data_IF_508762931427
#
_entry.id   IF_508762931427
#
_cell.length_a   1.000
_cell.length_b   1.000
_cell.length_c   1.000
_cell.angle_alpha   90.00
_cell.angle_beta   90.00
_cell.angle_gamma   90.00
#
_symmetry.space_group_name_H-M   'P 1'
#
loop_
_entity.id
_entity.type
_entity.pdbx_description
1 polymer ?
2 non-polymer ?
3 non-polymer ?
4 water ?
#
# COMPACT_ATOMS: atom_id res chain seq x y z
N UNK A 4 -17.58 11.10 -23.50
CA UNK A 4 -16.25 10.96 -22.77
C UNK A 4 -16.18 9.63 -22.03
N UNK A 5 -15.39 8.63 -22.51
CA UNK A 5 -15.43 7.28 -21.97
C UNK A 5 -14.80 7.22 -20.56
N UNK A 6 -15.25 6.26 -19.77
CA UNK A 6 -14.65 6.02 -18.44
C UNK A 6 -13.36 5.23 -18.62
N UNK A 7 -12.32 5.52 -17.84
CA UNK A 7 -11.05 4.84 -18.02
C UNK A 7 -11.07 3.41 -17.52
N UNK A 8 -10.23 2.57 -18.13
CA UNK A 8 -9.99 1.16 -17.74
C UNK A 8 -8.74 1.09 -16.87
N UNK A 9 -7.90 2.13 -16.95
CA UNK A 9 -6.60 2.20 -16.24
C UNK A 9 -6.24 3.66 -15.98
N UNK A 10 -5.61 3.91 -14.82
CA UNK A 10 -5.13 5.25 -14.44
C UNK A 10 -3.68 5.09 -14.04
N UNK A 11 -2.99 6.20 -14.00
CA UNK A 11 -1.64 6.17 -13.38
C UNK A 11 -1.69 6.96 -12.09
N UNK A 12 -0.94 6.41 -11.13
CA UNK A 12 -0.89 6.93 -9.74
C UNK A 12 0.57 7.23 -9.45
N UNK A 13 0.85 8.44 -9.02
CA UNK A 13 2.16 8.82 -8.44
C UNK A 13 2.08 8.70 -6.91
N UNK A 14 3.08 8.03 -6.35
CA UNK A 14 3.31 7.94 -4.89
C UNK A 14 4.63 8.62 -4.59
N UNK A 15 4.65 9.59 -3.69
CA UNK A 15 5.90 10.17 -3.20
C UNK A 15 6.02 10.02 -1.71
N UNK A 16 7.20 9.76 -1.21
CA UNK A 16 7.49 9.78 0.24
C UNK A 16 8.78 10.59 0.44
N UNK A 17 8.68 11.53 1.36
CA UNK A 17 9.84 12.37 1.69
C UNK A 17 9.83 12.72 3.16
N UNK A 18 10.90 12.37 3.83
CA UNK A 18 11.14 12.87 5.19
C UNK A 18 11.94 14.17 4.99
N UNK A 19 11.28 15.26 5.32
CA UNK A 19 11.78 16.63 5.01
C UNK A 19 12.81 17.07 6.07
N UNK A 20 13.02 16.34 7.16
CA UNK A 20 14.01 16.69 8.18
C UNK A 20 13.73 18.05 8.80
N UNK A 21 12.46 18.42 8.90
CA UNK A 21 12.00 19.64 9.60
C UNK A 21 12.60 20.88 8.94
N UNK A 22 12.88 20.83 7.63
CA UNK A 22 13.41 21.98 6.88
C UNK A 22 12.45 22.28 5.75
N UNK A 23 12.27 23.57 5.39
CA UNK A 23 11.49 23.91 4.22
C UNK A 23 12.15 23.30 2.99
N UNK A 24 11.35 23.01 1.97
CA UNK A 24 11.89 22.48 0.72
C UNK A 24 12.60 23.55 -0.10
N UNK A 25 13.40 23.14 -1.09
CA UNK A 25 14.03 24.12 -1.97
C UNK A 25 12.95 24.67 -2.93
N UNK A 26 13.31 25.68 -3.74
CA UNK A 26 12.31 26.40 -4.58
C UNK A 26 11.79 25.50 -5.71
N UNK A 27 12.55 24.51 -6.15
CA UNK A 27 12.12 23.58 -7.22
C UNK A 27 12.17 22.14 -6.74
N UNK A 28 11.04 21.44 -6.82
CA UNK A 28 10.98 19.99 -6.44
C UNK A 28 10.36 19.19 -7.60
N UNK A 29 10.27 19.78 -8.78
CA UNK A 29 9.65 19.11 -9.94
C UNK A 29 10.25 17.75 -10.31
N UNK A 30 11.55 17.53 -10.05
CA UNK A 30 12.25 16.25 -10.36
C UNK A 30 11.53 15.11 -9.64
N UNK A 31 11.00 15.38 -8.44
CA UNK A 31 10.27 14.36 -7.66
C UNK A 31 9.05 13.87 -8.46
N UNK A 32 8.22 14.78 -8.91
CA UNK A 32 6.94 14.46 -9.57
C UNK A 32 7.17 13.92 -10.98
N UNK A 33 8.33 14.19 -11.53
CA UNK A 33 8.76 13.68 -12.85
C UNK A 33 9.48 12.35 -12.74
N UNK A 34 9.69 11.80 -11.56
CA UNK A 34 10.38 10.49 -11.40
C UNK A 34 11.76 10.54 -12.08
N UNK A 35 12.52 11.59 -11.77
CA UNK A 35 13.90 11.80 -12.30
C UNK A 35 14.90 11.63 -11.15
N UNK A 36 16.04 10.99 -11.44
CA UNK A 36 17.12 10.87 -10.47
C UNK A 36 17.73 9.53 -10.66
N UNK A 37 17.80 8.76 -9.57
CA UNK A 37 18.38 7.39 -9.57
C UNK A 37 17.25 6.37 -9.55
N UNK A 38 17.57 5.15 -9.97
CA UNK A 38 16.68 4.01 -9.89
C UNK A 38 15.98 3.79 -11.19
N UNK A 39 14.72 3.36 -11.09
CA UNK A 39 13.83 3.11 -12.25
C UNK A 39 13.07 4.41 -12.53
N UNK A 40 13.56 5.18 -13.50
CA UNK A 40 13.10 6.56 -13.74
C UNK A 40 12.13 6.55 -14.92
N UNK A 41 11.41 7.65 -15.01
CA UNK A 41 10.38 7.85 -16.04
C UNK A 41 11.02 8.43 -17.30
N UNK A 42 10.55 7.97 -18.44
CA UNK A 42 11.03 8.44 -19.76
C UNK A 42 10.72 9.95 -19.92
N UNK A 43 11.69 10.68 -20.46
CA UNK A 43 11.56 12.14 -20.75
C UNK A 43 10.34 12.42 -21.61
N UNK A 44 10.00 11.51 -22.51
CA UNK A 44 8.89 11.71 -23.47
C UNK A 44 7.53 11.80 -22.75
N UNK A 45 7.48 11.39 -21.47
CA UNK A 45 6.25 11.41 -20.66
C UNK A 45 6.16 12.66 -19.77
N UNK A 46 7.14 13.55 -19.76
CA UNK A 46 7.20 14.61 -18.74
C UNK A 46 5.95 15.46 -18.71
N UNK A 47 5.31 15.69 -19.87
CA UNK A 47 4.16 16.60 -19.86
C UNK A 47 2.86 15.87 -19.54
N UNK A 48 2.89 14.55 -19.46
CA UNK A 48 1.68 13.73 -19.31
C UNK A 48 1.38 13.68 -17.82
N UNK A 49 0.25 14.25 -17.37
CA UNK A 49 -0.04 14.26 -15.93
C UNK A 49 -0.38 12.83 -15.52
N UNK A 50 -0.01 12.43 -14.30
CA UNK A 50 -0.62 11.28 -13.66
C UNK A 50 -2.05 11.64 -13.30
N UNK A 51 -2.89 10.63 -13.13
CA UNK A 51 -4.32 10.84 -12.79
C UNK A 51 -4.46 11.29 -11.35
N UNK A 52 -3.68 10.69 -10.47
CA UNK A 52 -3.74 10.90 -8.99
C UNK A 52 -2.30 11.00 -8.49
N UNK A 53 -1.98 12.03 -7.72
CA UNK A 53 -0.70 12.18 -7.01
C UNK A 53 -0.96 12.05 -5.51
N UNK A 54 -0.23 11.16 -4.85
CA UNK A 54 -0.36 10.95 -3.39
C UNK A 54 0.99 11.26 -2.82
N UNK A 55 1.04 12.25 -1.93
CA UNK A 55 2.33 12.81 -1.42
C UNK A 55 2.39 12.61 0.10
N UNK A 56 3.28 11.73 0.57
CA UNK A 56 3.50 11.47 2.00
C UNK A 56 4.74 12.18 2.44
N UNK A 57 4.61 12.99 3.46
CA UNK A 57 5.78 13.61 4.10
C UNK A 57 5.89 13.17 5.57
N UNK A 58 7.11 13.22 6.04
CA UNK A 58 7.46 13.02 7.46
C UNK A 58 8.35 14.16 7.90
N UNK A 59 8.33 14.48 9.19
CA UNK A 59 9.14 15.62 9.67
C UNK A 59 8.84 16.86 8.80
N UNK A 60 7.58 17.05 8.45
CA UNK A 60 7.12 18.15 7.58
C UNK A 60 6.89 19.38 8.44
N UNK A 61 7.66 20.46 8.22
CA UNK A 61 7.54 21.67 9.05
C UNK A 61 6.52 22.68 8.55
N UNK A 62 5.92 22.42 7.41
CA UNK A 62 5.05 23.38 6.71
C UNK A 62 3.64 23.26 7.25
N UNK A 63 2.86 24.32 7.09
CA UNK A 63 1.40 24.22 7.28
C UNK A 63 0.82 23.47 6.07
N UNK A 64 -0.40 22.95 6.22
CA UNK A 64 -1.11 22.30 5.10
C UNK A 64 -1.21 23.31 3.97
N UNK A 65 -1.52 24.57 4.31
CA UNK A 65 -1.71 25.59 3.26
C UNK A 65 -0.39 25.77 2.50
N UNK A 66 0.70 25.90 3.22
CA UNK A 66 2.02 26.17 2.60
C UNK A 66 2.39 25.01 1.67
N UNK A 67 2.21 23.79 2.14
CA UNK A 67 2.59 22.62 1.31
C UNK A 67 1.66 22.48 0.11
N UNK A 68 0.35 22.61 0.26
CA UNK A 68 -0.59 22.57 -0.86
C UNK A 68 -0.21 23.57 -1.95
N UNK A 69 0.11 24.80 -1.54
CA UNK A 69 0.61 25.88 -2.42
C UNK A 69 1.72 25.31 -3.30
N UNK A 70 2.77 24.79 -2.65
CA UNK A 70 3.99 24.30 -3.33
C UNK A 70 3.63 23.14 -4.24
N UNK A 71 2.85 22.20 -3.75
CA UNK A 71 2.55 21.02 -4.57
C UNK A 71 1.73 21.45 -5.79
N UNK A 72 0.66 22.19 -5.60
CA UNK A 72 -0.20 22.55 -6.77
C UNK A 72 0.57 23.37 -7.81
N UNK A 73 1.39 24.32 -7.36
CA UNK A 73 2.28 25.13 -8.23
C UNK A 73 3.19 24.21 -9.05
N UNK A 74 3.88 23.30 -8.37
CA UNK A 74 4.84 22.35 -8.99
C UNK A 74 4.12 21.55 -10.09
N UNK A 75 2.93 21.00 -9.79
CA UNK A 75 2.21 20.19 -10.80
C UNK A 75 1.74 21.10 -11.92
N UNK A 76 1.29 22.30 -11.62
CA UNK A 76 0.82 23.21 -12.70
C UNK A 76 2.00 23.54 -13.62
N UNK A 77 3.17 23.78 -13.06
CA UNK A 77 4.38 24.10 -13.86
C UNK A 77 4.69 22.95 -14.79
N UNK A 78 4.64 21.73 -14.29
CA UNK A 78 5.02 20.51 -15.06
C UNK A 78 3.99 20.25 -16.16
N UNK A 79 2.71 20.38 -15.86
CA UNK A 79 1.63 19.80 -16.70
C UNK A 79 0.66 20.82 -17.30
N UNK A 80 0.68 22.06 -16.78
CA UNK A 80 -0.30 23.14 -17.08
C UNK A 80 -1.72 22.71 -16.67
N UNK A 81 -1.82 21.76 -15.73
CA UNK A 81 -3.12 21.32 -15.16
C UNK A 81 -3.18 21.80 -13.71
N UNK A 82 -4.32 22.39 -13.35
CA UNK A 82 -4.61 22.79 -11.96
C UNK A 82 -5.30 21.63 -11.25
N UNK A 83 -4.57 20.94 -10.38
CA UNK A 83 -5.07 19.72 -9.74
C UNK A 83 -6.06 20.07 -8.64
N UNK A 84 -7.03 19.20 -8.41
CA UNK A 84 -8.00 19.36 -7.33
C UNK A 84 -7.50 18.62 -6.11
N UNK A 85 -7.72 19.20 -4.95
CA UNK A 85 -7.34 18.57 -3.69
C UNK A 85 -8.41 17.57 -3.30
N UNK A 86 -8.11 16.28 -3.26
CA UNK A 86 -9.04 15.23 -2.84
C UNK A 86 -9.09 15.19 -1.32
N UNK A 87 -7.92 15.18 -0.67
CA UNK A 87 -7.83 15.02 0.78
C UNK A 87 -6.46 15.46 1.25
N UNK A 88 -6.41 15.94 2.46
CA UNK A 88 -5.15 16.24 3.15
C UNK A 88 -5.38 15.89 4.61
N UNK A 89 -4.44 15.20 5.21
CA UNK A 89 -4.54 14.79 6.63
C UNK A 89 -3.16 14.77 7.26
N UNK A 90 -3.04 15.38 8.42
CA UNK A 90 -1.76 15.52 9.14
C UNK A 90 -1.89 15.01 10.56
N UNK A 91 -0.93 14.21 11.00
CA UNK A 91 -0.77 13.78 12.42
C UNK A 91 0.60 14.27 12.79
N UNK A 92 0.68 15.22 13.70
CA UNK A 92 1.97 15.81 14.12
C UNK A 92 2.67 16.33 12.88
N UNK A 93 3.78 15.74 12.48
CA UNK A 93 4.56 16.21 11.30
C UNK A 93 4.52 15.15 10.18
N UNK A 94 3.52 14.26 10.22
CA UNK A 94 3.32 13.19 9.22
C UNK A 94 2.11 13.61 8.40
N UNK A 95 2.22 13.70 7.09
CA UNK A 95 1.13 14.27 6.29
C UNK A 95 0.93 13.47 5.02
N UNK A 96 -0.31 13.40 4.63
CA UNK A 96 -0.64 12.84 3.31
C UNK A 96 -1.51 13.85 2.54
N UNK A 97 -1.20 14.02 1.25
CA UNK A 97 -1.97 14.88 0.32
C UNK A 97 -2.37 14.05 -0.87
N UNK A 98 -3.63 14.10 -1.27
CA UNK A 98 -4.10 13.45 -2.50
C UNK A 98 -4.62 14.54 -3.42
N UNK A 99 -4.03 14.58 -4.62
CA UNK A 99 -4.43 15.51 -5.68
C UNK A 99 -4.86 14.70 -6.89
N UNK A 100 -5.84 15.21 -7.63
CA UNK A 100 -6.32 14.50 -8.82
C UNK A 100 -6.62 15.47 -9.94
N UNK A 101 -6.51 14.98 -11.18
CA UNK A 101 -6.95 15.75 -12.38
C UNK A 101 -8.35 16.28 -12.14
N UNK A 102 -8.68 17.51 -12.60
CA UNK A 102 -10.04 18.00 -12.47
C UNK A 102 -11.11 17.12 -13.11
N UNK A 103 -10.80 16.45 -14.20
CA UNK A 103 -11.74 15.58 -14.94
C UNK A 103 -12.17 14.42 -14.04
N UNK A 104 -11.46 14.12 -12.94
CA UNK A 104 -11.76 12.98 -12.05
C UNK A 104 -12.66 13.38 -10.89
N UNK A 105 -13.00 14.67 -10.78
CA UNK A 105 -13.68 15.17 -9.56
C UNK A 105 -14.99 14.42 -9.29
N UNK A 106 -15.74 14.10 -10.35
CA UNK A 106 -17.06 13.40 -10.24
C UNK A 106 -16.89 11.89 -10.43
N UNK A 107 -15.65 11.38 -10.42
CA UNK A 107 -15.36 9.92 -10.41
C UNK A 107 -14.95 9.50 -8.99
N UNK A 108 -14.62 10.47 -8.15
CA UNK A 108 -14.05 10.23 -6.81
C UNK A 108 -15.13 10.47 -5.77
N UNK A 109 -15.33 9.52 -4.87
CA UNK A 109 -16.34 9.67 -3.81
C UNK A 109 -15.89 8.90 -2.59
N UNK A 110 -16.69 8.93 -1.51
CA UNK A 110 -16.43 8.14 -0.29
C UNK A 110 -15.01 8.38 0.19
N UNK A 111 -14.64 9.65 0.33
CA UNK A 111 -13.27 10.00 0.75
C UNK A 111 -13.23 9.82 2.27
N UNK A 112 -12.27 9.04 2.76
CA UNK A 112 -12.03 8.81 4.21
C UNK A 112 -10.58 9.21 4.54
N UNK A 113 -10.37 9.67 5.78
CA UNK A 113 -9.02 9.98 6.29
C UNK A 113 -8.98 9.42 7.69
N UNK A 114 -7.79 9.03 8.11
CA UNK A 114 -7.60 8.59 9.50
C UNK A 114 -6.11 8.62 9.84
N UNK A 115 -5.83 8.46 11.11
CA UNK A 115 -4.45 8.36 11.60
C UNK A 115 -4.39 7.32 12.71
N UNK A 116 -3.19 6.85 12.93
CA UNK A 116 -2.88 5.96 14.05
C UNK A 116 -1.62 6.50 14.70
N UNK A 117 -1.64 6.62 16.02
CA UNK A 117 -0.46 6.97 16.83
C UNK A 117 0.15 5.69 17.37
N UNK A 118 1.42 5.42 17.06
CA UNK A 118 2.04 4.15 17.54
C UNK A 118 2.70 4.32 18.91
N UNK A 119 2.98 3.20 19.59
CA UNK A 119 3.77 3.25 20.84
C UNK A 119 2.91 3.61 22.05
N UNK A 120 3.53 3.67 23.23
CA UNK A 120 2.86 3.91 24.56
C UNK A 120 3.82 4.78 25.41
N UNK A 121 3.32 5.88 25.98
CA UNK A 121 4.02 6.76 26.96
C UNK A 121 5.28 7.38 26.33
N UNK A 122 6.50 6.92 26.72
CA UNK A 122 7.81 7.22 26.09
C UNK A 122 7.68 7.32 24.56
N UNK A 123 7.08 6.28 23.96
CA UNK A 123 7.10 5.94 22.51
C UNK A 123 5.83 6.47 21.81
N UNK A 124 4.87 7.06 22.54
CA UNK A 124 3.73 7.80 21.93
C UNK A 124 4.08 9.29 21.91
N UNK A 125 4.12 9.90 20.72
CA UNK A 125 4.23 11.37 20.62
C UNK A 125 4.80 11.83 19.30
N UNK A 126 5.46 10.97 18.53
CA UNK A 126 5.71 11.49 17.17
C UNK A 126 5.61 10.52 15.97
N UNK A 127 5.53 9.20 16.21
CA UNK A 127 5.50 8.17 15.15
C UNK A 127 4.05 7.71 14.95
N UNK A 128 3.73 7.25 13.74
CA UNK A 128 2.41 6.71 13.43
C UNK A 128 2.17 6.80 11.97
N UNK A 129 0.91 6.91 11.59
CA UNK A 129 0.55 6.87 10.16
C UNK A 129 -0.64 7.73 9.91
N UNK A 130 -0.74 8.25 8.70
CA UNK A 130 -1.99 8.86 8.20
C UNK A 130 -2.41 8.08 6.97
N UNK A 131 -3.69 8.17 6.64
CA UNK A 131 -4.21 7.46 5.49
C UNK A 131 -5.37 8.15 4.86
N UNK A 132 -5.58 7.84 3.60
CA UNK A 132 -6.72 8.29 2.81
C UNK A 132 -7.26 7.10 2.04
N UNK A 133 -8.57 7.00 1.93
CA UNK A 133 -9.21 6.11 0.95
C UNK A 133 -10.32 6.83 0.21
N UNK A 134 -10.62 6.28 -0.96
CA UNK A 134 -11.79 6.76 -1.72
C UNK A 134 -12.12 5.72 -2.77
N UNK A 135 -13.29 5.89 -3.36
CA UNK A 135 -13.69 5.17 -4.59
C UNK A 135 -13.31 6.01 -5.79
N UNK A 136 -12.74 5.37 -6.81
CA UNK A 136 -12.55 5.93 -8.14
C UNK A 136 -13.43 5.09 -9.05
N UNK A 137 -14.57 5.63 -9.45
CA UNK A 137 -15.63 4.83 -10.13
C UNK A 137 -15.82 3.52 -9.34
N UNK A 138 -15.66 2.35 -9.95
CA UNK A 138 -15.98 1.10 -9.25
C UNK A 138 -14.82 0.55 -8.45
N UNK A 139 -13.71 1.28 -8.34
CA UNK A 139 -12.46 0.75 -7.76
C UNK A 139 -12.20 1.47 -6.45
N UNK A 140 -11.82 0.73 -5.42
CA UNK A 140 -11.48 1.30 -4.11
C UNK A 140 -9.95 1.43 -3.99
N UNK A 141 -9.51 2.59 -3.55
CA UNK A 141 -8.08 2.92 -3.45
C UNK A 141 -7.78 3.34 -2.01
N UNK A 142 -6.74 2.78 -1.43
CA UNK A 142 -6.27 3.16 -0.09
C UNK A 142 -4.80 3.52 -0.13
N UNK A 143 -4.44 4.48 0.71
CA UNK A 143 -3.08 5.03 0.75
C UNK A 143 -2.69 5.27 2.18
N UNK A 144 -1.52 4.76 2.58
CA UNK A 144 -1.01 4.88 3.95
C UNK A 144 0.40 5.47 3.89
N UNK A 145 0.60 6.54 4.64
CA UNK A 145 1.91 7.18 4.87
C UNK A 145 2.25 6.93 6.32
N UNK A 146 3.29 6.16 6.58
CA UNK A 146 3.70 5.83 7.95
C UNK A 146 5.12 6.31 8.20
N UNK A 147 5.36 6.82 9.39
CA UNK A 147 6.70 7.12 9.93
C UNK A 147 6.92 6.16 11.09
N UNK A 148 7.66 5.08 10.87
CA UNK A 148 7.86 4.05 11.89
C UNK A 148 9.06 4.39 12.78
N UNK A 149 9.20 3.62 13.84
CA UNK A 149 10.23 3.78 14.88
C UNK A 149 11.58 3.79 14.22
N UNK A 150 12.46 4.69 14.64
CA UNK A 150 13.83 4.80 14.10
C UNK A 150 14.80 3.89 14.86
N UNK A 151 15.97 3.71 14.28
CA UNK A 151 17.11 3.08 14.96
C UNK A 151 17.34 1.69 14.43
N UNK A 152 18.58 1.37 14.12
CA UNK A 152 18.96 0.07 13.55
C UNK A 152 18.54 -1.12 14.43
N UNK A 153 18.47 -0.90 15.74
CA UNK A 153 18.24 -1.95 16.76
C UNK A 153 16.75 -2.29 16.89
N UNK A 154 15.87 -1.50 16.25
CA UNK A 154 14.42 -1.52 16.55
C UNK A 154 13.56 -2.08 15.40
N UNK A 155 14.06 -3.07 14.67
CA UNK A 155 13.21 -3.62 13.57
C UNK A 155 11.93 -4.26 14.15
N UNK A 156 11.99 -4.90 15.32
CA UNK A 156 10.80 -5.57 15.90
C UNK A 156 9.73 -4.51 16.22
N UNK A 157 10.16 -3.36 16.75
CA UNK A 157 9.26 -2.21 17.06
C UNK A 157 8.59 -1.75 15.77
N UNK A 158 9.36 -1.62 14.69
CA UNK A 158 8.79 -1.23 13.39
C UNK A 158 7.72 -2.24 12.99
N UNK A 159 8.01 -3.54 13.17
CA UNK A 159 7.03 -4.58 12.77
C UNK A 159 5.76 -4.42 13.62
N UNK A 160 5.92 -4.13 14.90
CA UNK A 160 4.78 -3.91 15.80
C UNK A 160 4.02 -2.66 15.35
N UNK A 161 4.76 -1.60 14.97
CA UNK A 161 4.10 -0.37 14.50
C UNK A 161 3.22 -0.68 13.29
N UNK A 162 3.77 -1.45 12.34
CA UNK A 162 3.05 -1.91 11.14
C UNK A 162 1.74 -2.59 11.54
N UNK A 163 1.80 -3.54 12.49
CA UNK A 163 0.57 -4.29 12.85
C UNK A 163 -0.43 -3.36 13.53
N UNK A 164 0.03 -2.45 14.41
CA UNK A 164 -0.92 -1.45 14.99
C UNK A 164 -1.57 -0.59 13.92
N UNK A 165 -0.81 -0.13 12.95
CA UNK A 165 -1.39 0.71 11.87
C UNK A 165 -2.44 -0.10 11.09
N UNK A 166 -2.04 -1.33 10.73
CA UNK A 166 -2.82 -2.30 9.94
C UNK A 166 -4.16 -2.56 10.63
N UNK A 167 -4.13 -2.68 11.96
CA UNK A 167 -5.33 -3.01 12.78
C UNK A 167 -6.24 -1.81 12.97
N UNK A 168 -5.67 -0.64 13.19
CA UNK A 168 -6.47 0.46 13.80
C UNK A 168 -6.76 1.59 12.85
N UNK A 169 -6.15 1.60 11.66
CA UNK A 169 -6.43 2.67 10.70
C UNK A 169 -7.79 2.39 10.08
N UNK A 170 -8.74 3.30 10.26
CA UNK A 170 -10.15 3.09 9.91
C UNK A 170 -10.44 3.78 8.59
N UNK A 171 -10.17 3.08 7.50
CA UNK A 171 -10.39 3.59 6.14
C UNK A 171 -11.31 2.64 5.43
N UNK A 172 -11.85 3.08 4.30
CA UNK A 172 -12.67 2.22 3.44
C UNK A 172 -14.03 1.96 4.02
N UNK A 173 -14.67 0.91 3.53
CA UNK A 173 -16.11 0.63 3.78
C UNK A 173 -16.26 0.00 5.17
N UNK A 174 -16.84 0.75 6.10
CA UNK A 174 -17.02 0.26 7.49
C UNK A 174 -17.89 -1.00 7.54
N UNK A 175 -18.73 -1.28 6.50
CA UNK A 175 -19.56 -2.52 6.48
C UNK A 175 -18.67 -3.75 6.34
N UNK A 176 -17.42 -3.57 5.90
CA UNK A 176 -16.43 -4.67 5.79
C UNK A 176 -15.83 -4.97 7.16
N UNK A 177 -16.68 -5.22 8.14
CA UNK A 177 -16.27 -5.14 9.56
C UNK A 177 -15.23 -6.20 9.91
N UNK A 178 -15.20 -7.43 9.35
CA UNK A 178 -14.14 -8.38 9.69
C UNK A 178 -12.78 -8.05 9.09
N UNK A 179 -12.72 -7.04 8.21
CA UNK A 179 -11.53 -6.85 7.35
C UNK A 179 -10.79 -5.59 7.76
N UNK A 180 -9.47 -5.75 7.87
CA UNK A 180 -8.57 -4.59 8.07
C UNK A 180 -8.21 -3.96 6.72
N UNK A 181 -7.40 -2.89 6.76
CA UNK A 181 -7.10 -2.16 5.50
C UNK A 181 -6.40 -3.08 4.49
N UNK A 182 -5.75 -4.18 4.90
CA UNK A 182 -5.03 -5.05 3.93
C UNK A 182 -6.03 -5.84 3.08
N UNK A 183 -7.33 -5.76 3.34
CA UNK A 183 -8.36 -6.41 2.51
C UNK A 183 -9.43 -5.46 2.00
N UNK A 184 -9.43 -4.18 2.36
CA UNK A 184 -10.59 -3.32 2.03
C UNK A 184 -10.51 -2.70 0.64
N UNK A 185 -9.35 -2.73 -0.03
CA UNK A 185 -9.14 -1.94 -1.26
C UNK A 185 -8.73 -2.82 -2.43
N UNK A 186 -9.21 -2.43 -3.60
CA UNK A 186 -8.71 -3.00 -4.87
C UNK A 186 -7.19 -2.85 -4.93
N UNK A 187 -6.73 -1.66 -4.57
CA UNK A 187 -5.30 -1.30 -4.58
C UNK A 187 -5.01 -0.55 -3.28
N UNK A 188 -4.01 -1.02 -2.53
CA UNK A 188 -3.55 -0.38 -1.28
C UNK A 188 -2.07 -0.07 -1.46
N UNK A 189 -1.73 1.21 -1.30
CA UNK A 189 -0.32 1.66 -1.38
C UNK A 189 0.10 2.05 0.02
N UNK A 190 1.22 1.52 0.50
CA UNK A 190 1.73 1.81 1.84
C UNK A 190 3.18 2.26 1.66
N UNK A 191 3.44 3.46 2.10
CA UNK A 191 4.73 4.11 1.89
C UNK A 191 5.08 4.90 3.14
N UNK A 192 6.28 5.44 3.13
CA UNK A 192 6.69 6.35 4.18
C UNK A 192 8.15 6.17 4.55
N UNK A 193 8.53 6.85 5.63
CA UNK A 193 9.82 6.56 6.29
C UNK A 193 9.60 5.36 7.20
N UNK A 194 9.73 4.18 6.62
CA UNK A 194 9.54 2.91 7.32
C UNK A 194 10.73 2.64 8.23
N UNK A 195 11.87 3.27 7.97
CA UNK A 195 13.00 3.31 8.92
C UNK A 195 13.73 1.99 9.09
N UNK A 196 13.50 1.02 8.22
CA UNK A 196 14.34 -0.19 8.22
C UNK A 196 15.73 0.15 7.68
N UNK A 197 16.74 -0.50 8.24
CA UNK A 197 18.15 -0.19 8.01
C UNK A 197 18.90 -1.34 7.36
N UNK A 198 20.07 -1.00 6.85
CA UNK A 198 21.03 -1.98 6.33
C UNK A 198 21.79 -2.48 7.55
N UNK A 199 21.55 -3.73 7.95
CA UNK A 199 22.08 -4.31 9.21
C UNK A 199 23.45 -4.94 8.93
N UNK A 200 24.48 -4.10 8.91
CA UNK A 200 25.88 -4.48 8.77
C UNK A 200 26.61 -3.85 9.95
N UNK A 201 27.79 -4.39 10.34
CA UNK A 201 28.51 -3.83 11.46
C UNK A 201 28.87 -2.37 11.20
N UNK A 202 28.86 -1.54 12.25
CA UNK A 202 29.05 -0.06 12.16
C UNK A 202 30.45 0.28 11.64
N UNK A 203 31.42 -0.63 11.86
CA UNK A 203 32.83 -0.45 11.40
C UNK A 203 32.97 -0.81 9.92
N UNK A 204 31.89 -1.28 9.27
CA UNK A 204 31.82 -1.39 7.79
C UNK A 204 31.23 -0.12 7.12
N UNK A 205 31.05 0.99 7.84
CA UNK A 205 30.44 2.23 7.28
C UNK A 205 31.15 2.66 6.01
N UNK A 206 32.47 2.72 6.00
CA UNK A 206 33.20 3.27 4.84
C UNK A 206 33.09 2.26 3.71
N UNK A 207 33.10 0.97 4.02
CA UNK A 207 32.93 -0.10 3.02
C UNK A 207 31.57 0.10 2.34
N UNK A 208 30.55 0.34 3.15
CA UNK A 208 29.17 0.54 2.60
C UNK A 208 29.16 1.74 1.65
N UNK A 209 29.76 2.84 2.07
CA UNK A 209 29.86 4.06 1.25
C UNK A 209 30.53 3.77 -0.09
N UNK A 210 31.63 3.02 -0.08
CA UNK A 210 32.38 2.73 -1.33
C UNK A 210 31.51 1.81 -2.23
N UNK A 211 30.73 0.88 -1.65
CA UNK A 211 29.78 0.07 -2.46
C UNK A 211 28.75 0.99 -3.13
N UNK A 212 28.21 1.97 -2.37
CA UNK A 212 27.23 2.93 -2.92
C UNK A 212 27.83 3.73 -4.08
N UNK A 213 29.07 4.18 -3.92
CA UNK A 213 29.74 4.99 -4.97
C UNK A 213 29.93 4.16 -6.25
N UNK A 214 30.07 2.86 -6.13
CA UNK A 214 30.23 1.93 -7.27
C UNK A 214 28.86 1.46 -7.79
N UNK A 215 27.77 1.95 -7.20
CA UNK A 215 26.40 1.49 -7.56
C UNK A 215 26.26 -0.02 -7.47
N UNK A 216 26.89 -0.61 -6.46
CA UNK A 216 26.84 -2.06 -6.19
C UNK A 216 26.00 -2.24 -4.96
N UNK A 217 24.70 -2.39 -5.14
CA UNK A 217 23.76 -2.42 -4.00
C UNK A 217 23.49 -3.86 -3.54
N UNK A 218 23.93 -4.91 -4.23
CA UNK A 218 23.43 -6.28 -3.93
C UNK A 218 23.82 -6.70 -2.51
N UNK A 219 25.05 -6.49 -2.08
CA UNK A 219 25.50 -6.93 -0.75
C UNK A 219 24.87 -6.03 0.32
N UNK A 220 24.37 -4.86 -0.06
CA UNK A 220 23.69 -4.01 0.94
C UNK A 220 22.22 -4.47 1.06
N UNK A 221 21.53 -4.63 -0.08
CA UNK A 221 20.10 -5.04 -0.06
C UNK A 221 19.94 -6.41 0.62
N UNK A 222 20.92 -7.31 0.53
CA UNK A 222 20.82 -8.63 1.22
C UNK A 222 20.84 -8.46 2.74
N UNK A 223 21.15 -7.26 3.27
CA UNK A 223 21.10 -6.95 4.72
C UNK A 223 20.03 -5.92 5.05
N UNK A 224 19.24 -5.51 4.06
CA UNK A 224 18.14 -4.55 4.32
C UNK A 224 17.10 -5.24 5.20
N UNK A 225 16.79 -4.58 6.30
CA UNK A 225 15.91 -5.21 7.29
C UNK A 225 14.50 -5.38 6.75
N UNK A 226 14.01 -4.50 5.90
CA UNK A 226 12.64 -4.67 5.41
C UNK A 226 12.60 -5.91 4.48
N UNK A 227 13.55 -6.07 3.58
CA UNK A 227 13.60 -7.24 2.69
C UNK A 227 13.74 -8.51 3.56
N UNK A 228 14.59 -8.53 4.57
CA UNK A 228 14.83 -9.78 5.35
C UNK A 228 13.62 -10.08 6.20
N UNK A 229 13.04 -9.09 6.86
CA UNK A 229 11.82 -9.29 7.67
C UNK A 229 10.65 -9.75 6.82
N UNK A 230 10.51 -9.17 5.62
CA UNK A 230 9.45 -9.60 4.65
C UNK A 230 9.70 -11.07 4.26
N UNK A 231 10.95 -11.46 4.00
CA UNK A 231 11.23 -12.84 3.52
C UNK A 231 10.96 -13.85 4.65
N UNK A 232 11.10 -13.42 5.92
CA UNK A 232 10.79 -14.28 7.08
C UNK A 232 9.32 -14.12 7.54
N UNK A 233 8.50 -13.42 6.76
CA UNK A 233 7.04 -13.26 7.00
C UNK A 233 6.80 -12.58 8.34
N UNK A 234 7.66 -11.62 8.70
CA UNK A 234 7.50 -10.89 9.99
C UNK A 234 6.72 -9.60 9.81
N UNK A 235 6.59 -9.12 8.57
CA UNK A 235 5.99 -7.79 8.28
C UNK A 235 5.60 -7.74 6.82
N UNK A 236 4.60 -6.92 6.49
CA UNK A 236 4.18 -6.63 5.12
C UNK A 236 3.94 -7.94 4.37
N UNK A 237 3.32 -8.91 5.01
CA UNK A 237 2.97 -10.18 4.33
C UNK A 237 1.99 -9.82 3.20
N UNK A 238 2.25 -10.35 2.01
CA UNK A 238 1.39 -10.24 0.80
C UNK A 238 1.43 -8.86 0.18
N UNK A 239 2.41 -8.05 0.56
CA UNK A 239 2.71 -6.78 -0.16
C UNK A 239 3.85 -6.98 -1.14
N UNK A 240 3.85 -6.18 -2.20
CA UNK A 240 4.90 -6.16 -3.25
C UNK A 240 5.76 -4.90 -3.07
N UNK A 241 7.00 -4.95 -3.55
CA UNK A 241 7.86 -3.78 -3.67
C UNK A 241 8.65 -4.00 -4.95
N UNK A 242 8.83 -2.93 -5.71
CA UNK A 242 9.69 -2.93 -6.93
C UNK A 242 11.14 -3.11 -6.48
N UNK A 243 11.96 -3.73 -7.32
CA UNK A 243 13.41 -3.86 -7.06
C UNK A 243 14.00 -2.46 -6.85
N UNK A 244 14.86 -2.34 -5.85
CA UNK A 244 15.55 -1.09 -5.52
C UNK A 244 16.83 -1.02 -6.35
N UNK A 245 16.95 0.04 -7.10
CA UNK A 245 18.12 0.24 -7.99
C UNK A 245 18.67 1.65 -7.80
N UNK A 246 18.34 2.31 -6.69
CA UNK A 246 18.79 3.68 -6.34
C UNK A 246 19.60 3.56 -5.05
N UNK A 247 20.46 4.53 -4.81
CA UNK A 247 21.30 4.52 -3.61
C UNK A 247 20.44 4.68 -2.37
N UNK A 248 20.93 4.25 -1.21
CA UNK A 248 20.27 4.53 0.06
C UNK A 248 19.88 6.01 0.18
N UNK A 249 18.69 6.27 0.74
CA UNK A 249 18.12 7.63 0.72
C UNK A 249 18.36 8.36 2.03
N UNK A 250 19.10 7.74 2.93
CA UNK A 250 19.35 8.24 4.31
C UNK A 250 20.72 7.67 4.71
N UNK A 251 21.55 8.36 5.49
CA UNK A 251 21.40 9.69 6.04
C UNK A 251 22.42 10.60 5.37
N UNK A 252 21.97 11.63 4.68
CA UNK A 252 22.86 12.57 3.94
C UNK A 252 23.20 13.79 4.80
N UNK A 253 24.39 14.33 4.60
CA UNK A 253 24.65 15.74 4.93
C UNK A 253 23.70 16.59 4.10
N UNK A 254 23.08 17.61 4.68
CA UNK A 254 22.20 18.54 3.96
C UNK A 254 23.00 19.42 2.99
N UNK A 255 22.36 19.84 1.91
CA UNK A 255 22.84 20.82 0.90
C UNK A 255 23.85 20.18 -0.05
N UNK A 256 24.13 18.89 0.07
CA UNK A 256 24.87 18.16 -0.98
C UNK A 256 24.21 16.79 -1.07
N UNK A 257 24.52 15.95 -2.05
CA UNK A 257 24.25 14.48 -1.91
C UNK A 257 25.56 13.74 -1.95
N UNK A 258 26.66 14.45 -1.75
CA UNK A 258 28.00 13.84 -1.97
C UNK A 258 28.44 13.08 -0.72
N UNK A 259 27.74 13.25 0.41
CA UNK A 259 28.22 12.71 1.70
C UNK A 259 27.08 12.06 2.49
N UNK A 260 27.33 10.84 2.91
CA UNK A 260 26.52 10.18 3.96
C UNK A 260 27.08 10.55 5.32
N UNK A 261 26.21 10.97 6.22
CA UNK A 261 26.51 11.36 7.61
C UNK A 261 26.05 10.22 8.51
N UNK A 262 26.95 9.30 8.84
CA UNK A 262 26.55 8.08 9.57
C UNK A 262 27.05 8.01 11.01
N UNK A 263 28.03 8.84 11.38
CA UNK A 263 28.74 8.76 12.69
C UNK A 263 27.77 9.12 13.82
N UNK A 264 27.97 8.51 15.00
CA UNK A 264 27.15 8.80 16.18
C UNK A 264 27.48 10.21 16.68
N UNK A 265 26.45 10.92 17.07
CA UNK A 265 26.49 12.35 17.48
C UNK A 265 25.49 12.53 18.64
N UNK A 266 25.68 13.55 19.49
CA UNK A 266 24.66 13.79 20.53
C UNK A 266 23.27 13.93 19.89
N UNK A 267 23.20 14.59 18.73
CA UNK A 267 21.93 14.86 18.00
C UNK A 267 21.30 13.53 17.56
N UNK A 268 22.05 12.45 17.42
CA UNK A 268 21.42 11.13 17.05
C UNK A 268 21.20 10.23 18.26
N UNK A 269 21.33 10.76 19.48
CA UNK A 269 21.26 9.87 20.64
C UNK A 269 22.45 8.93 20.70
N UNK A 270 23.58 9.34 20.13
CA UNK A 270 24.81 8.50 20.06
C UNK A 270 24.56 7.21 19.31
N UNK A 271 23.71 7.28 18.27
CA UNK A 271 23.39 6.16 17.37
C UNK A 271 24.10 6.38 16.03
N UNK A 272 24.62 5.29 15.45
CA UNK A 272 25.08 5.29 14.06
C UNK A 272 23.83 5.23 13.17
N UNK A 273 23.94 5.90 12.05
CA UNK A 273 22.94 5.86 10.95
C UNK A 273 23.68 5.40 9.70
N UNK A 274 24.01 4.11 9.62
CA UNK A 274 24.61 3.57 8.39
C UNK A 274 23.64 3.83 7.25
N UNK A 275 24.13 4.11 6.03
CA UNK A 275 23.30 4.35 4.86
C UNK A 275 22.27 3.26 4.71
N UNK A 276 21.01 3.68 4.54
CA UNK A 276 19.87 2.77 4.58
C UNK A 276 18.78 3.22 3.61
N UNK A 277 17.97 2.27 3.21
CA UNK A 277 16.76 2.56 2.41
C UNK A 277 15.58 2.73 3.36
N UNK A 278 15.56 3.87 4.06
CA UNK A 278 14.46 4.15 5.04
C UNK A 278 13.13 4.37 4.34
N UNK A 279 13.17 4.86 3.12
CA UNK A 279 12.02 5.54 2.47
C UNK A 279 11.48 4.69 1.34
N UNK A 280 10.27 4.16 1.48
CA UNK A 280 9.85 2.98 0.71
C UNK A 280 8.42 3.14 0.21
N UNK A 281 8.11 2.42 -0.88
CA UNK A 281 6.75 2.30 -1.40
C UNK A 281 6.46 0.83 -1.64
N UNK A 282 5.40 0.36 -1.02
CA UNK A 282 4.91 -1.01 -1.24
C UNK A 282 3.43 -0.97 -1.61
N UNK A 283 2.92 -2.06 -2.17
CA UNK A 283 1.50 -2.12 -2.52
C UNK A 283 0.95 -3.51 -2.41
N UNK A 284 -0.35 -3.56 -2.33
CA UNK A 284 -1.10 -4.83 -2.32
C UNK A 284 -2.37 -4.58 -3.08
N UNK A 285 -2.59 -5.35 -4.13
CA UNK A 285 -3.79 -5.27 -4.94
C UNK A 285 -4.50 -6.63 -4.86
N UNK A 286 -5.78 -6.60 -5.07
CA UNK A 286 -6.59 -7.83 -5.14
C UNK A 286 -6.06 -8.69 -6.27
N UNK A 287 -6.26 -10.02 -6.15
CA UNK A 287 -5.74 -10.95 -7.12
C UNK A 287 -6.26 -10.64 -8.53
N UNK A 288 -5.36 -10.73 -9.49
CA UNK A 288 -5.65 -10.64 -10.96
C UNK A 288 -6.20 -9.27 -11.32
N UNK A 289 -5.85 -8.24 -10.54
CA UNK A 289 -6.07 -6.87 -10.99
C UNK A 289 -4.76 -6.32 -11.55
N UNK A 290 -4.86 -5.59 -12.62
CA UNK A 290 -3.68 -4.99 -13.26
C UNK A 290 -3.06 -3.97 -12.33
N UNK A 291 -1.79 -4.15 -12.00
CA UNK A 291 -1.01 -3.10 -11.30
C UNK A 291 0.41 -3.29 -11.76
N UNK A 292 1.02 -2.26 -12.31
CA UNK A 292 2.41 -2.37 -12.82
C UNK A 292 3.17 -1.13 -12.36
N UNK A 293 4.25 -1.35 -11.62
CA UNK A 293 5.17 -0.27 -11.22
C UNK A 293 5.93 0.21 -12.44
N UNK A 294 5.80 1.50 -12.75
CA UNK A 294 6.43 2.17 -13.92
C UNK A 294 7.71 2.88 -13.50
N UNK A 295 7.85 3.25 -12.22
CA UNK A 295 9.05 3.97 -11.72
C UNK A 295 9.18 3.74 -10.23
N UNK A 296 10.41 3.70 -9.75
CA UNK A 296 10.73 3.56 -8.34
C UNK A 296 12.17 4.03 -8.19
N UNK A 297 12.33 5.19 -7.58
CA UNK A 297 13.64 5.79 -7.49
C UNK A 297 13.71 6.95 -6.53
N UNK A 298 14.82 7.65 -6.53
CA UNK A 298 15.03 8.79 -5.62
C UNK A 298 15.55 9.98 -6.41
N UNK A 299 15.22 11.18 -5.96
CA UNK A 299 15.76 12.39 -6.60
C UNK A 299 17.21 12.58 -6.16
N UNK A 300 17.94 13.29 -7.00
CA UNK A 300 19.37 13.62 -6.79
C UNK A 300 19.56 15.12 -6.48
N UNK A 301 18.56 15.96 -6.74
CA UNK A 301 18.74 17.42 -6.78
C UNK A 301 17.95 18.13 -5.66
N UNK A 302 17.35 17.40 -4.71
CA UNK A 302 16.57 18.00 -3.60
C UNK A 302 17.31 17.63 -2.33
N UNK A 303 17.96 18.64 -1.71
CA UNK A 303 19.05 18.40 -0.72
C UNK A 303 18.79 19.11 0.60
N UNK A 304 17.58 19.62 0.84
CA UNK A 304 17.28 20.36 2.09
C UNK A 304 17.24 19.41 3.29
N UNK A 305 16.93 18.14 3.08
CA UNK A 305 16.78 17.16 4.14
C UNK A 305 17.95 16.20 4.18
N UNK A 306 18.06 15.47 5.25
CA UNK A 306 19.01 14.35 5.37
C UNK A 306 18.43 13.09 4.72
N UNK A 307 17.22 13.16 4.18
CA UNK A 307 16.66 12.11 3.32
C UNK A 307 16.49 12.66 1.92
N UNK A 308 16.64 11.81 0.92
CA UNK A 308 16.19 12.14 -0.45
C UNK A 308 14.75 11.68 -0.66
N UNK A 309 13.93 12.49 -1.38
CA UNK A 309 12.61 12.06 -1.78
C UNK A 309 12.66 10.76 -2.57
N UNK A 310 11.63 9.95 -2.43
CA UNK A 310 11.41 8.71 -3.20
C UNK A 310 10.11 8.87 -3.98
N UNK A 311 10.12 8.40 -5.21
CA UNK A 311 8.96 8.36 -6.08
C UNK A 311 8.69 6.93 -6.51
N UNK A 312 7.42 6.65 -6.72
CA UNK A 312 7.00 5.42 -7.40
C UNK A 312 5.76 5.76 -8.23
N UNK A 313 5.65 5.20 -9.40
CA UNK A 313 4.45 5.37 -10.23
C UNK A 313 3.92 4.00 -10.63
N UNK A 314 2.62 3.98 -10.82
CA UNK A 314 1.88 2.75 -11.11
C UNK A 314 0.84 2.98 -12.18
N UNK A 315 0.68 1.98 -13.04
CA UNK A 315 -0.50 1.84 -13.92
C UNK A 315 -1.46 0.88 -13.20
N UNK A 316 -2.67 1.33 -12.84
CA UNK A 316 -3.60 0.57 -12.01
C UNK A 316 -4.92 0.37 -12.74
N UNK A 317 -5.38 -0.88 -12.81
CA UNK A 317 -6.67 -1.20 -13.40
C UNK A 317 -7.79 -0.60 -12.58
N UNK A 318 -8.78 -0.04 -13.27
CA UNK A 318 -10.01 0.51 -12.65
C UNK A 318 -11.19 0.02 -13.45
N UNK A 319 -12.33 0.06 -12.80
CA UNK A 319 -13.60 -0.39 -13.40
C UNK A 319 -14.60 0.76 -13.32
N UNK A 320 -15.63 0.66 -14.15
CA UNK A 320 -16.74 1.65 -14.27
C UNK A 320 -17.67 1.53 -13.08
N UNK A 321 -18.53 2.54 -12.89
CA UNK A 321 -19.69 2.46 -11.96
C UNK A 321 -20.87 1.82 -12.73
N UNK A 322 -20.95 0.50 -12.75
CA UNK A 322 -21.88 -0.29 -13.57
C UNK A 322 -23.35 -0.14 -13.15
N UNK A 323 -24.22 0.15 -14.12
CA UNK A 323 -25.70 0.11 -13.98
C UNK A 323 -26.27 -0.87 -15.00
N UNK A 324 -27.17 -1.74 -14.56
CA UNK A 324 -28.02 -2.54 -15.49
C UNK A 324 -29.50 -2.19 -15.26
N UNK A 325 -30.33 -2.77 -16.10
CA UNK A 325 -31.82 -2.76 -16.00
C UNK A 325 -32.21 -3.26 -14.60
N UNK A 326 -31.45 -4.23 -14.08
CA UNK A 326 -31.72 -4.93 -12.79
C UNK A 326 -30.90 -4.22 -11.69
N UNK A 327 -29.76 -4.77 -11.29
CA UNK A 327 -28.95 -4.16 -10.23
C UNK A 327 -28.19 -2.95 -10.76
N UNK A 328 -27.77 -1.99 -9.91
CA UNK A 328 -28.10 -1.97 -8.48
C UNK A 328 -29.58 -1.76 -8.12
N UNK A 329 -29.96 -2.26 -6.95
CA UNK A 329 -31.29 -2.13 -6.34
C UNK A 329 -32.12 -3.36 -6.45
N UNK A 330 -31.54 -4.40 -7.04
CA UNK A 330 -32.14 -5.75 -7.07
C UNK A 330 -31.03 -6.73 -7.47
N UNK A 331 -31.35 -8.01 -7.46
CA UNK A 331 -30.47 -9.09 -7.97
C UNK A 331 -30.72 -9.25 -9.47
N UNK A 332 -29.85 -10.03 -10.11
CA UNK A 332 -29.96 -10.44 -11.54
C UNK A 332 -29.97 -11.97 -11.55
N UNK A 333 -31.15 -12.57 -11.60
CA UNK A 333 -31.36 -14.04 -11.51
C UNK A 333 -30.44 -14.77 -12.50
N UNK A 334 -29.89 -14.09 -13.52
CA UNK A 334 -29.01 -14.75 -14.53
C UNK A 334 -27.59 -14.92 -13.97
N UNK A 335 -27.31 -14.42 -12.77
CA UNK A 335 -26.00 -14.52 -12.09
C UNK A 335 -26.02 -15.44 -10.90
N UNK A 336 -24.97 -16.24 -10.69
CA UNK A 336 -24.80 -16.96 -9.40
C UNK A 336 -23.35 -17.37 -9.21
N UNK A 337 -22.97 -17.47 -7.95
CA UNK A 337 -21.63 -17.96 -7.55
C UNK A 337 -21.81 -19.14 -6.60
N UNK A 338 -21.27 -20.29 -6.99
CA UNK A 338 -21.37 -21.53 -6.22
C UNK A 338 -19.97 -21.99 -5.84
N UNK A 339 -19.90 -22.71 -4.72
CA UNK A 339 -18.65 -23.19 -4.08
C UNK A 339 -18.78 -24.70 -3.83
N UNK A 340 -17.77 -25.45 -4.23
CA UNK A 340 -17.81 -26.92 -4.14
C UNK A 340 -16.57 -27.32 -3.37
N UNK A 341 -16.64 -28.41 -2.58
CA UNK A 341 -15.46 -29.07 -2.00
C UNK A 341 -14.60 -27.99 -1.28
N UNK A 342 -15.21 -27.06 -0.55
CA UNK A 342 -14.42 -26.00 0.17
C UNK A 342 -14.04 -26.43 1.59
N UNK A 343 -12.82 -26.05 1.96
CA UNK A 343 -12.39 -26.24 3.35
C UNK A 343 -11.39 -25.15 3.72
N UNK A 344 -11.47 -24.79 4.98
CA UNK A 344 -10.52 -23.84 5.61
C UNK A 344 -9.55 -24.70 6.41
N UNK A 345 -8.27 -24.38 6.34
CA UNK A 345 -7.24 -25.00 7.22
C UNK A 345 -6.79 -23.88 8.13
N UNK A 346 -6.90 -24.08 9.44
CA UNK A 346 -6.60 -22.99 10.39
C UNK A 346 -5.46 -23.43 11.29
N UNK A 347 -4.62 -22.48 11.69
CA UNK A 347 -3.47 -22.73 12.59
C UNK A 347 -3.92 -22.68 14.06
N UNK A 348 -5.14 -22.30 14.35
CA UNK A 348 -5.65 -22.16 15.73
C UNK A 348 -5.55 -23.48 16.50
N UNK A 349 -5.30 -23.35 17.80
CA UNK A 349 -5.24 -24.48 18.75
C UNK A 349 -6.64 -24.67 19.36
N UNK A 350 -7.60 -23.78 19.05
CA UNK A 350 -8.94 -23.76 19.68
C UNK A 350 -9.85 -24.79 19.02
N UNK A 351 -10.94 -25.15 19.71
CA UNK A 351 -12.04 -26.05 19.26
C UNK A 351 -13.38 -25.35 19.54
N UNK A 352 -13.78 -24.45 18.63
CA UNK A 352 -15.13 -23.84 18.47
C UNK A 352 -15.61 -24.29 17.08
N UNK A 353 -16.90 -24.16 16.80
CA UNK A 353 -17.43 -24.29 15.43
C UNK A 353 -17.08 -22.98 14.71
N UNK A 354 -16.97 -23.07 13.39
CA UNK A 354 -16.71 -21.89 12.52
C UNK A 354 -17.77 -21.80 11.44
N UNK A 355 -18.06 -20.57 11.02
CA UNK A 355 -18.86 -20.26 9.83
C UNK A 355 -18.13 -19.22 8.97
N UNK A 356 -18.56 -19.06 7.73
CA UNK A 356 -17.94 -18.10 6.79
C UNK A 356 -18.86 -16.91 6.62
N UNK A 357 -18.27 -15.76 6.35
CA UNK A 357 -18.99 -14.60 5.78
C UNK A 357 -18.37 -14.24 4.43
N UNK A 358 -19.23 -14.03 3.42
CA UNK A 358 -18.84 -13.58 2.08
C UNK A 358 -19.24 -12.11 1.95
N UNK A 359 -18.28 -11.23 1.71
CA UNK A 359 -18.52 -9.81 1.49
C UNK A 359 -18.09 -9.41 0.09
N UNK A 360 -18.94 -8.71 -0.62
CA UNK A 360 -18.54 -8.16 -1.94
C UNK A 360 -19.50 -7.07 -2.34
N UNK A 361 -18.97 -6.06 -3.01
CA UNK A 361 -19.77 -4.98 -3.68
C UNK A 361 -20.74 -5.58 -4.70
N UNK A 362 -20.47 -6.79 -5.21
CA UNK A 362 -21.36 -7.44 -6.20
C UNK A 362 -22.59 -8.08 -5.50
N UNK A 363 -22.66 -8.05 -4.17
CA UNK A 363 -23.81 -8.61 -3.39
C UNK A 363 -24.58 -7.46 -2.75
N UNK A 364 -25.87 -7.64 -2.51
CA UNK A 364 -26.66 -6.56 -1.85
C UNK A 364 -26.20 -6.38 -0.41
N UNK A 365 -25.84 -7.47 0.27
CA UNK A 365 -25.21 -7.43 1.60
C UNK A 365 -24.47 -8.75 1.80
N UNK A 366 -23.69 -8.81 2.85
CA UNK A 366 -22.80 -9.96 3.12
C UNK A 366 -23.65 -11.18 3.44
N UNK A 367 -23.06 -12.33 3.22
CA UNK A 367 -23.76 -13.64 3.35
C UNK A 367 -23.04 -14.48 4.38
N UNK A 368 -23.80 -15.05 5.31
CA UNK A 368 -23.28 -15.87 6.44
C UNK A 368 -23.64 -17.34 6.18
N UNK A 369 -22.62 -18.21 6.06
CA UNK A 369 -22.81 -19.65 5.83
C UNK A 369 -23.29 -20.32 7.12
N UNK A 370 -23.70 -21.57 6.93
CA UNK A 370 -23.86 -22.56 8.02
C UNK A 370 -22.46 -22.87 8.57
N UNK A 371 -22.45 -23.42 9.76
CA UNK A 371 -21.22 -23.95 10.39
C UNK A 371 -20.61 -25.06 9.55
N UNK A 372 -19.29 -25.08 9.45
CA UNK A 372 -18.52 -26.15 8.84
C UNK A 372 -18.37 -27.32 9.81
N UNK A 373 -17.83 -28.42 9.31
CA UNK A 373 -17.53 -29.61 10.12
C UNK A 373 -16.03 -29.69 10.38
N UNK A 374 -15.63 -29.61 11.64
CA UNK A 374 -14.22 -29.67 12.07
C UNK A 374 -13.72 -31.11 11.93
N UNK A 375 -12.57 -31.28 11.28
CA UNK A 375 -11.77 -32.52 11.37
C UNK A 375 -10.35 -32.14 11.79
N UNK A 376 -9.60 -33.13 12.26
CA UNK A 376 -8.15 -33.07 12.57
C UNK A 376 -7.36 -33.35 11.28
N UNK A 377 -6.51 -32.40 10.84
CA UNK A 377 -5.50 -32.61 9.78
C UNK A 377 -4.41 -33.61 10.20
N UNK A 378 -3.71 -34.20 9.23
CA UNK A 378 -2.70 -35.27 9.42
C UNK A 378 -1.44 -34.75 10.15
N UNK A 379 -1.26 -33.42 10.21
CA UNK A 379 -0.04 -32.77 10.79
C UNK A 379 -0.44 -31.86 11.96
N UNK A 380 -1.59 -32.13 12.62
CA UNK A 380 -2.04 -31.37 13.81
C UNK A 380 -3.16 -30.36 13.53
N UNK A 381 -3.31 -29.89 12.28
CA UNK A 381 -4.09 -28.67 11.90
C UNK A 381 -5.59 -28.81 12.22
N UNK A 382 -6.29 -27.69 12.32
CA UNK A 382 -7.78 -27.76 12.26
C UNK A 382 -8.22 -27.58 10.80
N UNK A 383 -9.02 -28.51 10.30
CA UNK A 383 -9.61 -28.44 8.95
C UNK A 383 -11.09 -28.25 9.16
N UNK A 384 -11.61 -27.16 8.61
CA UNK A 384 -13.05 -26.90 8.68
C UNK A 384 -13.63 -27.22 7.31
N UNK A 385 -14.47 -28.25 7.24
CA UNK A 385 -15.04 -28.71 5.95
C UNK A 385 -16.39 -28.05 5.76
N UNK A 386 -16.55 -27.42 4.61
CA UNK A 386 -17.83 -26.86 4.16
C UNK A 386 -18.45 -27.79 3.12
N UNK A 387 -17.69 -28.72 2.56
CA UNK A 387 -18.16 -29.61 1.48
C UNK A 387 -18.93 -28.80 0.44
N UNK A 388 -20.22 -29.10 0.25
CA UNK A 388 -21.10 -28.55 -0.80
C UNK A 388 -22.15 -27.71 -0.09
N UNK A 389 -21.90 -27.34 1.17
CA UNK A 389 -22.92 -26.76 2.07
C UNK A 389 -22.96 -25.23 1.95
N UNK A 390 -21.99 -24.59 1.27
CA UNK A 390 -21.94 -23.09 1.24
C UNK A 390 -23.10 -22.54 0.42
N UNK A 391 -23.66 -21.36 0.77
CA UNK A 391 -24.78 -20.78 0.04
C UNK A 391 -24.41 -20.47 -1.41
N UNK A 392 -25.45 -20.31 -2.20
CA UNK A 392 -25.35 -19.84 -3.61
C UNK A 392 -25.40 -18.32 -3.54
N UNK A 393 -24.37 -17.61 -4.00
CA UNK A 393 -24.35 -16.13 -3.89
C UNK A 393 -25.07 -15.54 -5.11
N UNK A 394 -25.82 -14.47 -4.86
CA UNK A 394 -26.72 -13.85 -5.85
C UNK A 394 -26.21 -12.46 -6.16
N UNK A 395 -25.42 -12.29 -7.23
CA UNK A 395 -24.88 -10.98 -7.55
C UNK A 395 -25.97 -10.06 -8.09
N UNK A 396 -25.72 -8.76 -7.97
CA UNK A 396 -26.67 -7.68 -8.33
C UNK A 396 -26.70 -7.50 -9.85
N UNK A 397 -25.61 -7.88 -10.51
CA UNK A 397 -25.45 -7.73 -11.98
C UNK A 397 -24.84 -9.02 -12.51
N UNK A 398 -25.37 -9.55 -13.60
CA UNK A 398 -25.01 -10.87 -14.17
C UNK A 398 -24.06 -10.67 -15.34
N UNK A 399 -23.96 -9.44 -15.84
CA UNK A 399 -23.17 -9.16 -17.05
C UNK A 399 -21.74 -9.60 -16.74
N UNK A 400 -21.12 -10.46 -17.59
CA UNK A 400 -19.76 -10.95 -17.33
C UNK A 400 -18.72 -9.83 -17.38
N UNK A 401 -18.96 -8.77 -18.15
CA UNK A 401 -18.04 -7.60 -18.19
C UNK A 401 -17.93 -6.92 -16.82
N UNK A 402 -18.96 -7.09 -16.01
CA UNK A 402 -18.94 -6.57 -14.61
C UNK A 402 -18.45 -7.71 -13.73
N UNK A 403 -19.11 -8.87 -13.78
CA UNK A 403 -18.96 -9.86 -12.68
C UNK A 403 -17.54 -10.43 -12.66
N UNK A 404 -16.91 -10.66 -13.81
CA UNK A 404 -15.57 -11.26 -13.87
C UNK A 404 -14.54 -10.31 -13.26
N UNK A 405 -14.84 -9.02 -13.13
CA UNK A 405 -13.92 -8.03 -12.53
C UNK A 405 -14.10 -7.95 -11.01
N UNK A 406 -14.99 -8.72 -10.39
CA UNK A 406 -15.28 -8.56 -8.96
C UNK A 406 -14.45 -9.55 -8.12
N UNK A 407 -14.54 -9.36 -6.82
CA UNK A 407 -13.81 -10.15 -5.81
C UNK A 407 -14.74 -10.46 -4.65
N UNK A 408 -14.55 -11.63 -4.04
CA UNK A 408 -15.28 -12.04 -2.82
C UNK A 408 -14.28 -12.09 -1.67
N UNK A 409 -14.50 -11.24 -0.66
CA UNK A 409 -13.78 -11.33 0.62
C UNK A 409 -14.42 -12.42 1.46
N UNK A 410 -13.58 -13.21 2.11
CA UNK A 410 -14.03 -14.33 2.97
C UNK A 410 -13.45 -14.10 4.35
N UNK A 411 -14.32 -14.17 5.35
CA UNK A 411 -13.92 -14.24 6.77
C UNK A 411 -14.42 -15.58 7.33
N UNK A 412 -13.58 -16.26 8.08
CA UNK A 412 -13.98 -17.45 8.86
C UNK A 412 -14.10 -17.01 10.31
N UNK A 413 -15.29 -17.14 10.88
CA UNK A 413 -15.61 -16.60 12.21
C UNK A 413 -15.92 -17.74 13.18
N UNK A 414 -15.57 -17.55 14.44
CA UNK A 414 -15.96 -18.46 15.54
C UNK A 414 -17.47 -18.28 15.81
N UNK A 415 -18.21 -19.38 15.88
CA UNK A 415 -19.64 -19.34 16.30
C UNK A 415 -19.74 -18.81 17.74
N UNK A 416 -18.78 -19.15 18.60
CA UNK A 416 -18.80 -18.82 20.06
C UNK A 416 -18.63 -17.31 20.26
N UNK A 417 -17.79 -16.65 19.47
CA UNK A 417 -17.37 -15.25 19.75
C UNK A 417 -17.73 -14.31 18.61
N UNK A 418 -18.03 -14.84 17.41
CA UNK A 418 -18.23 -14.08 16.16
C UNK A 418 -16.97 -13.25 15.81
N UNK A 419 -15.82 -13.67 16.31
CA UNK A 419 -14.56 -12.99 15.94
C UNK A 419 -13.96 -13.69 14.72
N UNK A 420 -13.43 -12.89 13.81
CA UNK A 420 -12.73 -13.46 12.63
C UNK A 420 -11.41 -14.12 13.05
N UNK A 421 -11.19 -15.37 12.60
CA UNK A 421 -9.92 -16.07 12.74
C UNK A 421 -9.06 -15.97 11.47
N UNK A 422 -9.64 -15.47 10.39
CA UNK A 422 -8.90 -15.40 9.13
C UNK A 422 -9.71 -14.69 8.06
N UNK A 423 -9.01 -13.88 7.27
CA UNK A 423 -9.61 -13.14 6.16
C UNK A 423 -8.80 -13.42 4.90
N UNK A 424 -9.50 -13.44 3.78
CA UNK A 424 -8.84 -13.58 2.46
C UNK A 424 -9.73 -13.13 1.35
N UNK A 425 -9.31 -13.34 0.11
CA UNK A 425 -9.97 -12.71 -1.04
C UNK A 425 -9.85 -13.64 -2.24
N UNK A 426 -10.94 -13.83 -2.95
CA UNK A 426 -11.04 -14.68 -4.16
C UNK A 426 -11.43 -13.81 -5.34
N UNK A 427 -10.64 -13.84 -6.42
CA UNK A 427 -11.00 -13.17 -7.69
C UNK A 427 -12.05 -13.97 -8.46
N UNK A 428 -12.97 -13.24 -9.08
CA UNK A 428 -13.93 -13.84 -10.05
C UNK A 428 -13.42 -13.75 -11.49
N UNK A 429 -12.16 -13.38 -11.69
CA UNK A 429 -11.53 -13.28 -13.04
C UNK A 429 -11.14 -14.68 -13.51
N UNK A 430 -12.15 -15.54 -13.71
CA UNK A 430 -11.94 -16.98 -13.96
C UNK A 430 -11.55 -17.30 -15.39
N UNK A 431 -10.96 -18.46 -15.59
CA UNK A 431 -10.60 -19.01 -16.92
C UNK A 431 -11.86 -19.41 -17.69
N UNK A 432 -12.96 -19.65 -17.02
CA UNK A 432 -14.20 -20.21 -17.59
C UNK A 432 -15.37 -19.89 -16.70
N UNK A 433 -16.57 -19.79 -17.26
CA UNK A 433 -17.84 -19.71 -16.51
C UNK A 433 -18.54 -21.06 -16.63
N UNK A 434 -19.49 -21.33 -15.75
CA UNK A 434 -20.29 -22.58 -15.78
C UNK A 434 -19.34 -23.79 -15.74
N UNK A 435 -18.18 -23.68 -15.07
CA UNK A 435 -17.09 -24.67 -15.04
C UNK A 435 -16.55 -24.71 -13.60
N UNK A 436 -16.41 -25.89 -13.00
CA UNK A 436 -15.80 -26.00 -11.65
C UNK A 436 -14.33 -25.69 -11.76
N UNK A 437 -13.84 -24.70 -11.01
CA UNK A 437 -12.43 -24.31 -11.13
C UNK A 437 -11.84 -24.19 -9.73
N UNK A 438 -10.56 -24.54 -9.54
CA UNK A 438 -9.96 -24.41 -8.21
C UNK A 438 -9.90 -22.92 -7.78
N UNK A 439 -10.14 -22.66 -6.49
CA UNK A 439 -9.91 -21.33 -5.88
C UNK A 439 -9.03 -21.54 -4.66
N UNK A 440 -8.37 -20.44 -4.27
CA UNK A 440 -7.41 -20.49 -3.14
C UNK A 440 -7.22 -19.08 -2.65
N UNK A 441 -7.18 -18.92 -1.33
CA UNK A 441 -6.60 -17.69 -0.71
C UNK A 441 -5.91 -18.08 0.59
N UNK A 442 -4.77 -17.48 0.91
CA UNK A 442 -4.27 -17.53 2.28
C UNK A 442 -5.27 -16.77 3.14
N UNK A 443 -5.29 -17.08 4.41
CA UNK A 443 -6.08 -16.36 5.41
C UNK A 443 -5.12 -15.68 6.36
N UNK A 444 -5.44 -14.43 6.71
CA UNK A 444 -4.66 -13.67 7.70
C UNK A 444 -5.60 -13.14 8.77
N UNK A 445 -5.03 -12.81 9.91
CA UNK A 445 -5.74 -12.04 10.94
C UNK A 445 -4.72 -11.09 11.55
N UNK A 446 -5.07 -9.82 11.69
CA UNK A 446 -4.10 -8.77 12.05
C UNK A 446 -2.89 -8.84 11.12
N UNK A 447 -3.10 -9.24 9.87
CA UNK A 447 -2.06 -9.25 8.84
C UNK A 447 -1.07 -10.39 8.96
N UNK A 448 -1.28 -11.31 9.90
CA UNK A 448 -0.44 -12.51 10.11
C UNK A 448 -1.14 -13.73 9.53
N UNK A 449 -0.39 -14.66 8.98
CA UNK A 449 -0.98 -15.90 8.40
C UNK A 449 -1.64 -16.74 9.48
N UNK A 450 -2.88 -17.12 9.27
CA UNK A 450 -3.66 -17.92 10.24
C UNK A 450 -4.24 -19.19 9.61
N UNK A 451 -4.06 -19.35 8.30
CA UNK A 451 -4.61 -20.53 7.62
C UNK A 451 -4.75 -20.30 6.14
N UNK A 452 -5.60 -21.12 5.56
CA UNK A 452 -5.87 -21.16 4.11
C UNK A 452 -7.32 -21.53 3.85
N UNK A 453 -7.83 -21.07 2.71
CA UNK A 453 -9.17 -21.45 2.22
C UNK A 453 -9.02 -21.91 0.77
N UNK A 454 -9.54 -23.10 0.50
CA UNK A 454 -9.42 -23.66 -0.87
C UNK A 454 -10.66 -24.47 -1.18
N UNK A 455 -10.93 -24.59 -2.47
CA UNK A 455 -12.09 -25.37 -2.92
C UNK A 455 -12.25 -25.13 -4.38
N UNK A 456 -13.49 -25.19 -4.83
CA UNK A 456 -13.79 -24.94 -6.24
C UNK A 456 -14.91 -23.93 -6.33
N UNK A 457 -14.91 -23.18 -7.42
CA UNK A 457 -15.96 -22.18 -7.70
C UNK A 457 -16.64 -22.58 -9.00
N UNK A 458 -17.94 -22.16 -9.17
CA UNK A 458 -18.72 -22.31 -10.42
C UNK A 458 -19.45 -20.98 -10.57
N UNK A 459 -19.07 -20.19 -11.59
CA UNK A 459 -19.63 -18.85 -11.81
C UNK A 459 -20.55 -18.87 -13.03
N UNK A 460 -21.80 -18.46 -12.80
CA UNK A 460 -22.83 -18.26 -13.86
C UNK A 460 -22.93 -16.76 -14.15
N UNK A 461 -22.74 -16.37 -15.42
CA UNK A 461 -22.96 -14.98 -15.86
C UNK A 461 -24.08 -15.05 -16.89
N UNK A 462 -24.53 -13.91 -17.37
CA UNK A 462 -25.56 -13.82 -18.44
C UNK A 462 -25.03 -14.34 -19.77
N UNK A 463 -23.73 -14.57 -19.95
CA UNK A 463 -23.22 -15.07 -21.25
C UNK A 463 -22.92 -16.58 -21.18
X LIG B 1 9.60 -11.05 -2.50
X LIG B 1 11.43 -10.29 0.00
X LIG B 1 9.88 -12.29 -0.28
X LIG B 1 5.29 -11.65 -4.69
X LIG B 1 6.03 -11.36 -3.39
X LIG B 1 7.25 -13.67 -3.40
X LIG B 1 8.74 -13.77 -3.68
X LIG B 1 9.58 -13.51 -2.47
X LIG B 1 9.23 -12.29 -1.68
X LIG B 1 7.71 -12.13 -1.54
X LIG B 1 11.09 -10.72 -2.50
X LIG B 1 11.48 -9.71 -1.43
X LIG B 1 10.08 -10.92 0.38
X LIG B 1 6.93 -12.34 -2.82
X LIG B 1 5.89 -10.32 -2.84
X LIG C 1 -12.64 -3.30 -8.70
X LIG C 1 -12.34 -2.25 -9.71
X LIG C 1 -11.80 -4.76 -9.23
X LIG C 1 -14.26 -3.93 -9.07
X LIG D 1 -14.99 -5.70 -2.83
X LIG D 1 -16.26 -6.15 -3.50
X LIG D 1 -15.55 -5.06 -1.27
X LIG D 1 -14.32 -7.16 -2.18
X LIG E 1 -4.97 -12.79 0.01
X LIG E 1 -5.73 -11.57 0.47
X LIG E 1 -3.32 -12.24 -0.30
X LIG E 1 -5.51 -13.06 -1.66
#
# INVERSE_FOLDING_TARGET
SMEQPEPDMITIFIGTWNMGNAPPPKKITSWFLSKGQGKTRDDSADYIPHDIYVIGTQEDPLSEKEWLEILKHSLQEITSVTFKTVAIHTLWNIRIVVLAKPEHENRISHICTDNVKTGIANTLGNKGAVGVSFMFNGTSLGFVNSHLTSGSEKKLRRNQNYMNILRFLALGDKKLSPFNITHRFTHLFWFGDLNYRVDLPTWEAETIIQKIKQQQYADLLSHDQLLTERREQKVFLHFEEEEITFAPTYRFERLTRDKYAYTKQKATGMKYNLPSWCDRVLWKSYPLVHVVCQSYGSTSDIMTSDHSPVFATFEAGVTSQFVSKNGPGTVDSQGQIEFLRCYATLKTKSQTKFYLEFHSSCLESFVKSQEGENEEGSEGELVVKFGETLPKLKPIISDPEYLLDQHILISIKSSDSDESYGEGCIALRLEATETQLPIYTPLTHHGELTGHFQGEIKLQTSQ
WKG C10 C13 C15 C01 C02 C05 C06 C07 C08 C09 C11 C12 C14 N04 O03
DMS S O C1 C2
DMS S O C1 C2
DMS S O C1 C2
#
